data_IF_928974706578
#
_entry.id   IF_928974706578
#
_cell.length_a   1.000
_cell.length_b   1.000
_cell.length_c   1.000
_cell.angle_alpha   90.00
_cell.angle_beta   90.00
_cell.angle_gamma   90.00
#
_symmetry.space_group_name_H-M   'P 1'
#
loop_
_entity.id
_entity.type
_entity.pdbx_description
1 polymer ?
#
# COMPACT_ATOMS: atom_id res chain seq x y z
N UNK A 1 3.76 8.07 -6.33
CA UNK A 1 3.70 7.11 -4.58
C UNK A 1 3.94 8.07 -4.02
N UNK A 2 3.10 8.18 -3.17
CA UNK A 2 2.55 9.38 -1.88
C UNK A 2 1.84 8.27 -0.54
N UNK A 3 1.65 9.38 0.19
CA UNK A 3 0.71 8.81 1.38
C UNK A 3 -0.71 8.74 1.35
N UNK A 4 -1.64 8.87 1.92
CA UNK A 4 -2.90 8.86 1.57
C UNK A 4 -3.55 10.03 2.69
N UNK A 5 -2.79 10.94 1.16
CA UNK A 5 -3.35 12.61 1.82
C UNK A 5 -4.56 12.46 0.84
N UNK A 6 -6.15 13.54 1.96
CA UNK A 6 -7.11 13.07 1.16
C UNK A 6 -7.73 13.65 -0.04
N UNK A 7 -7.23 14.69 -0.55
CA UNK A 7 -6.92 15.63 -1.85
C UNK A 7 -6.33 15.09 -2.98
N UNK A 8 -5.11 14.29 -2.53
CA UNK A 8 -4.20 14.25 -3.60
C UNK A 8 -4.51 13.42 -4.46
N UNK A 9 -5.41 12.53 -4.64
CA UNK A 9 -6.14 11.25 -5.36
C UNK A 9 -6.92 12.03 -6.14
N UNK A 10 -7.83 13.16 -5.80
CA UNK A 10 -8.86 14.41 -6.96
C UNK A 10 -7.98 14.75 -7.91
N UNK A 11 -6.80 15.59 -6.75
CA UNK A 11 -6.05 16.73 -7.84
C UNK A 11 -4.95 15.67 -9.04
N UNK A 12 -4.57 14.29 -8.69
CA UNK A 12 -3.71 13.39 -9.56
C UNK A 12 -4.20 13.22 -10.62
N UNK A 13 -6.36 13.03 -10.53
CA UNK A 13 -6.97 12.32 -11.65
C UNK A 13 -7.30 13.93 -12.32
N UNK A 14 -7.10 14.89 -11.67
CA UNK A 14 -7.92 16.28 -12.46
C UNK A 14 -6.54 16.65 -13.31
N UNK A 15 -5.61 16.63 -13.05
CA UNK A 15 -4.07 17.19 -13.75
C UNK A 15 -3.47 16.64 -14.47
N UNK A 16 -3.52 14.96 -14.43
CA UNK A 16 -2.97 13.75 -14.51
C UNK A 16 -3.71 12.54 -15.11
N UNK A 17 -4.90 12.95 -16.05
CA UNK A 17 -5.95 11.92 -15.74
C UNK A 17 -5.70 10.13 -16.51
N UNK A 18 -4.08 10.21 -17.44
CA UNK A 18 -3.86 9.32 -17.91
C UNK A 18 -2.56 8.76 -16.58
N UNK A 19 -2.70 9.46 -15.29
CA UNK A 19 -1.68 8.42 -14.40
C UNK A 19 -1.95 7.54 -13.70
N UNK A 20 -1.46 6.10 -13.72
CA UNK A 20 -1.74 5.78 -12.38
C UNK A 20 -1.02 5.77 -11.23
N UNK A 21 -2.13 6.41 -9.78
CA UNK A 21 -1.73 6.61 -8.84
C UNK A 21 -1.57 5.70 -7.82
N UNK A 22 -0.35 5.24 -7.33
CA UNK A 22 -0.25 4.23 -6.50
C UNK A 22 0.25 4.73 -5.26
N UNK A 23 -0.38 4.62 -3.88
CA UNK A 23 0.23 4.81 -2.84
C UNK A 23 1.79 3.97 -2.08
N UNK A 24 2.71 4.63 -1.61
CA UNK A 24 4.00 4.04 -1.12
C UNK A 24 3.47 2.73 0.29
N UNK A 25 3.85 2.09 -0.23
CA UNK A 25 3.56 0.78 1.06
C UNK A 25 4.29 0.78 2.18
N UNK A 26 5.65 1.93 1.47
CA UNK A 26 6.77 2.23 2.97
C UNK A 26 5.37 3.09 4.04
N UNK A 27 4.66 4.42 3.60
CA UNK A 27 3.99 4.71 4.21
C UNK A 27 3.00 4.72 4.74
N UNK A 28 2.10 3.24 3.62
CA UNK A 28 0.90 2.47 4.34
C UNK A 28 1.57 1.64 5.30
N UNK A 29 2.83 0.74 5.43
CA UNK A 29 2.89 0.24 6.69
C UNK A 29 3.36 0.96 7.89
N UNK A 30 4.30 2.64 7.49
CA UNK A 30 4.16 3.77 8.85
C UNK A 30 2.92 3.60 9.83
N UNK A 31 2.05 4.64 8.72
CA UNK A 31 0.54 4.54 9.03
C UNK A 31 -0.19 3.28 9.58
N UNK A 32 0.36 1.84 9.27
CA UNK A 32 -0.44 0.91 10.10
C UNK A 32 0.07 0.38 10.89
N UNK A 33 2.10 0.77 11.61
CA UNK A 33 2.43 0.17 12.74
C UNK A 33 2.18 1.15 13.68
N UNK A 34 1.46 2.58 13.62
CA UNK A 34 0.63 3.33 14.44
C UNK A 34 -0.62 2.55 15.28
N UNK A 35 -1.32 2.06 13.94
CA UNK A 35 -2.28 1.43 14.91
C UNK A 35 -2.41 -0.15 15.41
N UNK A 36 -1.03 -0.94 14.45
CA UNK A 36 -0.32 -2.27 14.75
C UNK A 36 0.58 -2.58 14.59
N UNK A 37 1.38 -2.42 15.85
CA UNK A 37 2.72 -2.37 16.10
C UNK A 37 3.41 -3.79 16.09
N UNK A 38 2.87 -4.91 16.03
CA UNK A 38 3.13 -6.27 15.72
C UNK A 38 4.28 -6.09 14.61
N UNK A 39 5.56 -7.22 14.94
CA UNK A 39 6.69 -7.02 14.19
C UNK A 39 5.69 -8.86 12.68
N UNK A 40 5.00 -9.40 13.26
CA UNK A 40 4.44 -9.91 12.58
C UNK A 40 3.37 -9.63 11.29
N UNK A 41 3.02 -8.55 12.03
CA UNK A 41 2.04 -8.07 11.02
C UNK A 41 2.89 -7.10 9.50
N UNK A 42 4.04 -6.70 9.92
CA UNK A 42 4.84 -5.70 8.95
C UNK A 42 5.69 -7.25 7.73
N UNK A 43 5.52 -8.45 8.64
CA UNK A 43 6.12 -9.55 7.65
C UNK A 43 5.03 -9.94 6.92
N UNK A 44 3.91 -10.46 7.18
CA UNK A 44 2.98 -10.32 6.43
C UNK A 44 2.43 -8.93 5.55
N UNK A 45 2.44 -7.94 5.71
CA UNK A 45 2.45 -6.39 5.07
C UNK A 45 3.22 -6.81 3.76
N UNK A 46 4.82 -7.59 4.31
CA UNK A 46 5.36 -7.46 2.69
C UNK A 46 5.46 -8.51 2.41
N UNK A 47 4.57 -9.65 2.98
CA UNK A 47 4.47 -10.77 2.01
C UNK A 47 3.32 -10.54 0.96
N UNK A 48 2.12 -9.60 0.99
CA UNK A 48 1.20 -9.17 0.59
C UNK A 48 1.56 -8.40 -0.85
N UNK A 49 2.22 -7.41 0.04
CA UNK A 49 2.99 -6.37 -0.88
C UNK A 49 4.14 -6.59 -2.17
N UNK A 50 4.47 -8.32 -2.10
CA UNK A 50 5.50 -8.10 -2.71
C UNK A 50 5.15 -9.57 -3.75
N UNK A 51 3.28 -9.82 -3.12
CA UNK A 51 3.18 -11.27 -4.09
C UNK A 51 2.88 -10.90 -5.52
N UNK A 52 3.17 -11.46 -6.79
CA UNK A 52 2.80 -11.10 -7.90
C UNK A 52 1.02 -10.59 -8.61
N UNK A 53 0.44 -11.88 -7.42
CA UNK A 53 -1.21 -11.53 -7.17
C UNK A 53 -1.43 -12.41 -5.91
N UNK A 54 -3.08 -12.53 -6.26
CA UNK A 54 -3.81 -13.16 -4.87
C UNK A 54 -3.80 -14.49 -4.53
N UNK A 55 -3.56 -14.89 -5.54
CA UNK A 55 -3.46 -16.64 -5.70
C UNK A 55 -2.03 -17.28 -5.23
N UNK A 56 -1.44 -16.51 -5.68
CA UNK A 56 0.06 -16.88 -4.85
C UNK A 56 0.45 -15.93 -3.61
N UNK A 57 -0.06 -15.67 -3.17
CA UNK A 57 -0.41 -15.01 -2.13
C UNK A 57 -0.89 -15.96 -0.90
N UNK A 58 -1.98 -16.38 -1.48
CA UNK A 58 -2.95 -17.76 -0.62
C UNK A 58 -1.71 -18.71 -0.26
N UNK A 59 -1.00 -19.34 -1.82
CA UNK A 59 -0.25 -21.08 -1.13
C UNK A 59 0.63 -20.48 -0.93
N UNK A 60 1.43 -19.25 -0.45
CA UNK A 60 2.31 -19.39 0.61
C UNK A 60 1.66 -19.02 2.39
N UNK A 61 0.47 -19.05 2.71
CA UNK A 61 -0.16 -18.99 3.71
C UNK A 61 -0.21 -20.89 4.31
#
# INVERSE_FOLDING_TARGET
MSDRQKELTHVISEYFPNSWHRHCSKFLLNNFKVKYPLLILQDLFWMAAKAPNEFLFKKRQ
#
